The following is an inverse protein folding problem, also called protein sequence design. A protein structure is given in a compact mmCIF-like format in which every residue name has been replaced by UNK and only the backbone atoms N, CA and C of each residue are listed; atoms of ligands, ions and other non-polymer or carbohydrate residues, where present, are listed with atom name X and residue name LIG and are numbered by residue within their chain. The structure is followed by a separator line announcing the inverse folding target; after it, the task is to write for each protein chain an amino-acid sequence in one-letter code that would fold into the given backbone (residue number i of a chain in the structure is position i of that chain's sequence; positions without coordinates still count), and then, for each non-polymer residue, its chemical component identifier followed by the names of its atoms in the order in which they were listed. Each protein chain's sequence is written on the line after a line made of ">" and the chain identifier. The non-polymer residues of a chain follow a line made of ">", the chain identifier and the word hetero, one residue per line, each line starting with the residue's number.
data_IF_743835535494
#
_entry.id   IF_743835535494
#
_cell.length_a   1.000
_cell.length_b   1.000
_cell.length_c   1.000
_cell.angle_alpha   90.00
_cell.angle_beta   90.00
_cell.angle_gamma   90.00
#
_symmetry.space_group_name_H-M   'P 1'
#
loop_
_entity.id
_entity.type
_entity.pdbx_description
1 polymer ?
#
# COMPACT_ATOMS: atom_id res chain seq x y z
N UNK A 1 -33.82 9.69 19.67
CA UNK A 1 -32.24 10.00 20.19
C UNK A 1 -31.72 9.14 20.82
N UNK A 2 -30.91 8.28 19.75
CA UNK A 2 -29.96 6.82 20.39
C UNK A 2 -28.94 6.61 20.45
N UNK A 3 -28.60 6.85 21.75
CA UNK A 3 -26.99 6.67 22.25
C UNK A 3 -25.90 5.99 21.13
N UNK A 4 -25.01 6.78 20.45
CA UNK A 4 -23.53 6.31 19.77
C UNK A 4 -23.06 5.62 20.91
N UNK A 5 -22.48 4.36 20.39
CA UNK A 5 -21.62 3.60 21.63
C UNK A 5 -20.29 4.20 21.18
N UNK A 6 -19.50 4.10 21.90
CA UNK A 6 -17.93 4.93 21.62
C UNK A 6 -17.13 3.87 21.55
N UNK A 7 -17.77 2.56 22.02
CA UNK A 7 -16.92 1.38 21.99
C UNK A 7 -16.47 1.20 20.45
N UNK A 8 -16.19 1.61 19.60
CA UNK A 8 -15.77 2.18 18.57
C UNK A 8 -14.44 1.82 18.72
N UNK A 9 -13.73 1.19 19.35
CA UNK A 9 -11.89 1.04 19.95
C UNK A 9 -11.50 1.32 18.22
N UNK A 10 -10.70 2.64 18.39
CA UNK A 10 -10.41 2.93 17.14
C UNK A 10 -8.41 1.91 16.99
N UNK A 11 -9.28 0.77 16.30
CA UNK A 11 -8.02 -0.52 16.09
C UNK A 11 -6.79 0.44 15.63
N UNK A 12 -6.15 0.50 16.46
CA UNK A 12 -4.18 0.41 15.96
C UNK A 12 -4.17 -0.39 14.57
N UNK A 13 -3.79 -0.12 13.48
CA UNK A 13 -3.42 -0.79 12.43
C UNK A 13 -2.03 -0.09 12.35
N UNK A 14 -1.25 -1.45 12.35
CA UNK A 14 -0.01 -1.50 11.89
C UNK A 14 0.51 -1.78 10.42
N UNK A 15 1.23 -1.07 10.13
CA UNK A 15 1.70 -0.64 8.78
C UNK A 15 3.39 -1.45 8.98
N UNK A 16 3.53 -2.63 8.39
CA UNK A 16 4.82 -2.81 7.90
C UNK A 16 5.13 -3.37 6.40
N UNK A 17 6.05 -2.64 5.82
CA UNK A 17 6.39 -2.83 4.37
C UNK A 17 8.19 -2.49 4.14
N UNK A 18 8.18 -3.19 3.14
CA UNK A 18 9.27 -3.31 2.84
C UNK A 18 9.44 -2.72 1.22
N UNK A 19 10.46 -2.51 0.79
CA UNK A 19 11.10 -2.23 -0.88
C UNK A 19 12.55 -2.17 -0.82
N UNK A 20 12.51 -2.72 -2.24
CA UNK A 20 13.50 -2.49 -3.09
C UNK A 20 13.84 -1.51 -4.18
N UNK A 21 15.34 -1.05 -4.24
CA UNK A 21 15.26 0.31 -4.93
C UNK A 21 16.76 -0.03 -5.95
N UNK A 22 16.24 0.78 -7.28
CA UNK A 22 18.35 0.53 -7.58
C UNK A 22 18.01 1.92 -8.42
N UNK A 23 19.47 2.39 -8.43
CA UNK A 23 19.61 3.87 -9.01
C UNK A 23 20.96 3.31 -10.27
N UNK A 24 20.48 3.80 -11.32
CA UNK A 24 21.46 4.13 -12.37
C UNK A 24 21.61 5.48 -12.97
N UNK A 25 22.94 5.88 -12.41
CA UNK A 25 23.38 6.53 -12.80
C UNK A 25 23.91 6.14 -15.06
N UNK A 26 23.93 6.88 -15.58
CA UNK A 26 24.00 6.65 -16.85
C UNK A 26 25.23 7.97 -17.48
N UNK A 27 25.45 7.75 -18.78
CA UNK A 27 26.91 8.88 -18.61
C UNK A 27 26.57 10.25 -18.67
N UNK A 28 26.64 10.80 -18.08
CA UNK A 28 26.65 12.51 -17.61
C UNK A 28 25.80 12.58 -16.60
N UNK A 29 25.34 13.41 -16.42
CA UNK A 29 24.51 14.19 -15.44
C UNK A 29 22.58 13.99 -15.22
N UNK A 30 22.92 12.72 -15.96
CA UNK A 30 21.31 12.17 -16.12
C UNK A 30 21.38 10.49 -14.95
N UNK A 31 20.00 10.41 -14.33
CA UNK A 31 20.02 8.88 -13.47
C UNK A 31 18.79 8.81 -13.96
N UNK A 32 18.61 6.93 -13.61
CA UNK A 32 17.32 6.36 -13.31
C UNK A 32 16.93 5.85 -12.32
N UNK A 33 15.36 5.66 -11.58
CA UNK A 33 15.52 5.65 -10.45
C UNK A 33 14.56 4.92 -10.38
N UNK A 34 14.49 3.27 -10.15
CA UNK A 34 13.57 2.40 -9.79
C UNK A 34 13.09 2.00 -8.98
N UNK A 35 11.85 1.83 -7.83
CA UNK A 35 11.54 1.59 -7.11
C UNK A 35 10.46 0.89 -6.71
N UNK A 36 10.57 -0.48 -5.97
CA UNK A 36 9.27 -1.17 -6.14
C UNK A 36 9.22 -1.43 -4.08
N UNK A 37 8.29 -0.95 -3.74
CA UNK A 37 7.38 -1.33 -1.93
C UNK A 37 6.60 -2.22 -2.06
N UNK A 38 6.43 -2.90 -1.21
CA UNK A 38 5.30 -3.42 -0.91
C UNK A 38 5.08 -3.46 0.55
N UNK A 39 3.67 -3.32 0.96
CA UNK A 39 3.22 -3.13 2.37
C UNK A 39 2.30 -4.41 2.80
N UNK A 40 2.43 -4.43 3.71
CA UNK A 40 1.46 -5.39 4.29
C UNK A 40 0.57 -4.69 5.31
N UNK A 41 -0.94 -4.37 5.41
CA UNK A 41 -1.39 -4.06 6.32
C UNK A 41 -1.81 -4.50 7.30
N UNK A 42 -1.15 -5.01 8.31
CA UNK A 42 -1.60 -5.47 9.86
C UNK A 42 -2.96 -4.76 10.25
N UNK A 43 -4.02 -5.39 10.16
CA UNK A 43 -5.03 -4.83 10.72
C UNK A 43 -5.33 -5.27 12.02
N UNK A 44 -5.91 -5.02 12.76
CA UNK A 44 -5.96 -5.31 14.83
C UNK A 44 -5.48 -5.81 15.43
N UNK A 45 -5.15 -4.70 16.18
CA UNK A 45 -5.21 -4.80 17.74
C UNK A 45 -3.54 -5.35 18.20
N UNK A 46 -3.06 -5.08 19.73
CA UNK A 46 -2.16 -5.25 20.03
C UNK A 46 -1.70 -6.83 20.58
N UNK A 47 -2.14 -7.49 19.10
CA UNK A 47 -2.22 -9.00 19.65
C UNK A 47 -1.23 -9.89 18.62
N UNK A 48 -0.12 -10.22 18.37
CA UNK A 48 0.09 -10.56 17.64
C UNK A 48 -0.43 -11.73 17.08
N UNK A 49 -1.46 -12.47 17.25
CA UNK A 49 -1.23 -14.05 16.68
C UNK A 49 -3.33 -13.70 15.87
N UNK A 50 -3.41 -12.58 15.66
CA UNK A 50 -4.56 -12.64 14.43
C UNK A 50 -3.50 -11.41 13.70
N UNK A 51 -3.37 -11.94 12.16
CA UNK A 51 -3.14 -11.42 11.18
C UNK A 51 -3.99 -11.17 10.22
N UNK A 52 -4.20 -9.68 10.06
CA UNK A 52 -4.82 -9.08 8.79
C UNK A 52 -4.08 -9.32 7.40
N UNK A 53 -4.64 -10.90 7.01
CA UNK A 53 -4.38 -11.84 5.71
C UNK A 53 -4.06 -10.57 4.62
N UNK A 54 -5.11 -9.79 4.95
CA UNK A 54 -6.13 -9.47 3.12
C UNK A 54 -6.15 -8.39 2.87
N UNK A 55 -4.99 -7.35 3.24
CA UNK A 55 -4.62 -6.20 2.40
C UNK A 55 -3.51 -5.93 1.81
N UNK A 56 -2.98 -5.99 0.97
CA UNK A 56 -1.72 -5.72 0.48
C UNK A 56 -1.80 -3.86 -0.17
N UNK A 57 -0.75 -4.02 -0.13
CA UNK A 57 -0.40 -2.25 -0.74
C UNK A 57 1.08 -2.44 -1.33
N UNK A 58 1.00 -2.26 -2.93
CA UNK A 58 2.29 -2.91 -3.76
C UNK A 58 2.24 -1.32 -4.17
N UNK A 59 3.83 -0.56 -4.55
CA UNK A 59 3.65 0.42 -5.17
C UNK A 59 5.26 0.20 -5.95
N UNK A 60 4.95 0.54 -7.48
CA UNK A 60 6.08 0.56 -8.69
C UNK A 60 6.47 1.74 -8.92
N UNK A 61 7.63 2.57 -8.66
CA UNK A 61 8.28 3.95 -9.19
C UNK A 61 9.50 3.63 -9.93
N UNK A 62 9.17 4.62 -11.26
CA UNK A 62 10.05 4.95 -12.03
C UNK A 62 10.50 6.51 -11.97
N UNK A 63 11.59 6.57 -11.66
CA UNK A 63 12.00 8.45 -11.97
C UNK A 63 13.00 8.21 -12.88
N UNK A 64 13.15 9.31 -13.59
CA UNK A 64 13.95 9.93 -14.67
C UNK A 64 14.55 11.25 -14.04
N UNK A 65 15.72 11.53 -13.73
CA UNK A 65 16.71 12.57 -12.98
C UNK A 65 17.59 13.26 -13.55
N UNK A 66 18.03 14.39 -13.45
CA UNK A 66 18.92 15.41 -13.70
C UNK A 66 19.51 16.08 -12.96
N UNK A 67 21.11 15.62 -12.43
CA UNK A 67 21.96 15.98 -11.73
C UNK A 67 22.23 17.48 -11.83
N UNK A 68 22.07 18.55 -11.27
CA UNK A 68 22.14 20.27 -11.52
C UNK A 68 23.84 20.29 -11.19
N UNK A 69 23.82 20.10 -10.07
CA UNK A 69 25.52 20.00 -8.91
C UNK A 69 25.13 19.02 -8.35
N UNK A 70 26.72 18.01 -7.59
CA UNK A 70 27.08 17.30 -6.58
C UNK A 70 25.82 17.53 -5.34
N UNK A 71 25.05 18.20 -5.19
CA UNK A 71 24.11 18.76 -3.96
C UNK A 71 22.85 18.75 -4.48
N UNK A 72 22.86 18.71 -5.77
CA UNK A 72 21.21 18.81 -6.29
C UNK A 72 20.64 18.43 -7.34
N UNK A 73 19.99 17.77 -7.54
CA UNK A 73 19.18 16.83 -8.57
C UNK A 73 17.88 17.42 -9.01
N UNK A 74 17.00 17.36 -10.11
CA UNK A 74 15.69 17.61 -10.57
C UNK A 74 15.21 16.32 -10.67
N UNK A 75 14.21 15.57 -10.81
CA UNK A 75 13.61 14.44 -11.06
C UNK A 75 11.61 14.89 -11.60
N UNK A 76 11.20 14.30 -12.32
CA UNK A 76 10.33 13.55 -13.05
C UNK A 76 9.97 11.98 -12.74
N UNK A 77 9.08 11.53 -12.25
CA UNK A 77 8.54 10.32 -12.33
C UNK A 77 6.89 9.94 -12.44
N UNK A 78 6.83 8.77 -12.44
CA UNK A 78 5.49 7.78 -12.54
C UNK A 78 5.06 6.46 -11.49
N UNK A 79 4.31 6.51 -10.69
CA UNK A 79 3.98 5.82 -10.10
C UNK A 79 2.53 5.11 -10.25
N UNK A 80 2.78 3.46 -9.98
CA UNK A 80 1.87 2.66 -10.45
C UNK A 80 1.62 1.56 -8.60
N UNK A 81 0.47 2.31 -8.49
CA UNK A 81 -0.14 1.50 -6.84
C UNK A 81 -0.88 0.63 -7.37
N UNK A 82 -0.76 -0.56 -6.85
CA UNK A 82 -1.56 -2.12 -6.57
C UNK A 82 -2.11 -1.77 -5.12
N UNK A 83 -3.45 -1.60 -5.03
CA UNK A 83 -4.29 -2.27 -3.58
C UNK A 83 -5.16 -3.81 -3.98
N UNK A 84 -4.67 -4.37 -2.90
CA UNK A 84 -5.64 -5.89 -3.27
C UNK A 84 -6.47 -5.92 -1.98
N UNK A 85 -7.53 -6.07 -1.75
CA UNK A 85 -7.96 -6.42 -0.33
C UNK A 85 -8.89 -7.68 -0.76
N UNK A 86 -9.25 -8.57 0.24
CA UNK A 86 -10.36 -9.25 0.37
C UNK A 86 -11.45 -8.32 0.82
N UNK A 87 -12.26 -8.38 -0.13
CA UNK A 87 -13.78 -7.85 0.64
C UNK A 87 -14.33 -8.72 1.05
N UNK A 88 -14.50 -8.68 2.12
CA UNK A 88 -15.47 -9.75 2.84
C UNK A 88 -16.75 -9.26 2.47
N UNK A 89 -17.51 -9.91 1.69
CA UNK A 89 -19.20 -9.96 1.44
C UNK A 89 -19.88 -10.11 2.91
N UNK A 90 -20.29 -9.08 3.53
CA UNK A 90 -21.39 -8.92 4.40
C UNK A 90 -22.41 -9.42 3.97
N UNK A 91 -22.76 -10.70 3.29
CA UNK A 91 -23.90 -10.92 3.53
C UNK A 91 -23.98 -11.92 4.97
N UNK A 92 -25.14 -11.01 5.53
CA UNK A 92 -25.68 -11.74 6.84
C UNK A 92 -26.50 -12.81 6.89
N UNK A 93 -25.72 -13.75 6.90
CA UNK A 93 -26.34 -14.99 7.37
C UNK A 93 -27.35 -14.66 8.02
N UNK A 94 -28.29 -15.16 7.66
CA UNK A 94 -29.74 -15.22 8.49
C UNK A 94 -29.50 -16.30 9.32
N UNK A 95 -29.52 -15.41 11.01
CA UNK A 95 -28.94 -15.95 12.22
C UNK A 95 -29.30 -17.51 12.53
N UNK A 96 -30.07 -18.57 11.73
CA UNK A 96 -30.81 -19.75 11.78
C UNK A 96 -30.26 -20.70 10.14
N UNK A 97 -28.91 -20.21 10.24
CA UNK A 97 -28.70 -21.59 9.25
C UNK A 97 -27.42 -21.80 9.98
N UNK A 98 -27.80 -23.27 10.31
CA UNK A 98 -26.22 -24.04 10.14
C UNK A 98 -25.45 -24.65 9.42
N UNK A 99 -24.49 -23.60 8.70
CA UNK A 99 -24.23 -23.93 7.27
C UNK A 99 -22.58 -24.21 7.58
N UNK A 100 -22.15 -25.00 6.96
CA UNK A 100 -20.42 -25.33 7.05
C UNK A 100 -20.17 -24.31 5.72
N UNK A 101 -20.27 -23.13 6.31
CA UNK A 101 -20.20 -21.75 5.00
C UNK A 101 -18.51 -21.83 4.53
N UNK A 102 -18.57 -22.08 3.17
CA UNK A 102 -17.07 -21.95 2.73
C UNK A 102 -17.05 -20.25 2.53
N UNK A 103 -15.75 -19.56 2.95
CA UNK A 103 -16.08 -18.12 2.70
C UNK A 103 -15.36 -18.27 1.15
N UNK A 104 -16.93 -17.33 0.69
CA UNK A 104 -16.63 -17.00 -0.67
C UNK A 104 -16.36 -15.53 -0.64
N UNK A 105 -14.99 -15.24 0.04
CA UNK A 105 -13.86 -13.86 0.01
C UNK A 105 -13.85 -13.51 -1.65
N UNK A 106 -14.08 -12.33 -2.36
CA UNK A 106 -13.59 -12.21 -3.67
C UNK A 106 -12.68 -10.86 -3.57
N UNK A 107 -11.54 -11.40 -4.02
CA UNK A 107 -10.61 -10.10 -4.16
C UNK A 107 -10.56 -9.04 -5.05
N UNK A 108 -10.73 -8.19 -4.45
CA UNK A 108 -10.47 -6.86 -5.31
C UNK A 108 -9.16 -6.12 -5.71
N UNK A 109 -8.86 -5.81 -6.84
CA UNK A 109 -7.74 -5.09 -7.06
C UNK A 109 -7.98 -3.51 -7.22
N UNK A 110 -7.30 -2.72 -6.87
CA UNK A 110 -7.29 -1.39 -7.30
C UNK A 110 -6.24 -0.71 -8.44
N UNK A 111 -6.34 -0.23 -9.01
CA UNK A 111 -5.10 0.06 -10.01
C UNK A 111 -4.79 1.55 -9.83
N UNK A 112 -3.72 2.34 -9.19
CA UNK A 112 -4.01 3.65 -9.48
C UNK A 112 -2.19 4.17 -10.37
N UNK A 113 -2.43 5.13 -11.37
CA UNK A 113 -0.94 5.99 -11.37
C UNK A 113 -1.41 7.23 -11.15
N UNK A 114 -0.15 7.33 -10.80
CA UNK A 114 0.07 9.32 -10.62
C UNK A 114 1.41 9.63 -11.37
N UNK A 115 1.88 10.81 -11.38
CA UNK A 115 2.93 11.43 -11.70
C UNK A 115 3.48 12.25 -10.74
N UNK A 116 4.32 12.50 -10.46
CA UNK A 116 5.51 13.35 -9.72
C UNK A 116 6.57 14.26 -10.27
N UNK A 117 7.23 15.02 -9.50
CA UNK A 117 8.07 16.08 -9.77
C UNK A 117 8.61 16.25 -8.49
N UNK A 118 9.89 16.39 -8.40
CA UNK A 118 10.47 17.17 -7.23
C UNK A 118 12.22 17.49 -7.55
N UNK A 119 12.68 17.41 -6.21
CA UNK A 119 14.10 17.98 -6.24
C UNK A 119 14.56 17.14 -4.99
N UNK A 120 15.61 16.12 -5.28
CA UNK A 120 16.92 15.99 -4.21
C UNK A 120 17.98 16.69 -3.80
N UNK A 121 18.23 16.17 -2.29
CA UNK A 121 19.20 17.14 -1.98
C UNK A 121 20.38 16.14 -1.61
N UNK A 122 21.52 15.75 -1.42
CA UNK A 122 22.40 15.12 -1.10
C UNK A 122 23.23 15.11 -0.14
#
# INVERSE_FOLDING_TARGET
>A
MGVSDPSLGDGCVMRLGGGVGTHIATAGRFYVDLNLTAHGLLSQGCDFDHFADDEVLGQARVALGLELTPAVALFIGAAANIETRLEEDDVGAPFLVDEGGGYSGSWRTRLEASFFAGARLF
#
